data_IF_054623630109
#
_entry.id   IF_054623630109
#
_cell.length_a   1.000
_cell.length_b   1.000
_cell.length_c   1.000
_cell.angle_alpha   90.00
_cell.angle_beta   90.00
_cell.angle_gamma   90.00
#
_symmetry.space_group_name_H-M   'P 1'
#
loop_
_entity.id
_entity.type
_entity.pdbx_description
1 polymer ?
#
# COMPACT_ATOMS: atom_id res chain seq x y z
N UNK A 1 42.45 65.34 -46.10
CA UNK A 1 41.55 64.72 -45.64
C UNK A 1 40.94 64.40 -46.68
N UNK A 2 40.94 63.08 -46.88
CA UNK A 2 40.09 62.17 -47.72
C UNK A 2 38.77 61.59 -47.04
N UNK A 3 37.27 62.12 -47.50
CA UNK A 3 36.18 61.72 -46.89
C UNK A 3 35.81 60.37 -47.43
N UNK A 4 35.94 59.27 -46.95
CA UNK A 4 35.68 57.88 -46.90
C UNK A 4 33.83 58.24 -47.20
N UNK A 5 33.54 58.07 -48.21
CA UNK A 5 32.16 58.05 -48.49
C UNK A 5 31.57 56.46 -48.18
N UNK A 6 30.84 56.38 -47.09
CA UNK A 6 30.29 55.08 -46.79
C UNK A 6 28.86 54.78 -47.40
N UNK A 7 29.11 53.86 -48.38
CA UNK A 7 27.63 53.69 -49.33
C UNK A 7 26.51 53.59 -48.36
N UNK A 8 25.75 54.09 -48.05
CA UNK A 8 23.89 54.04 -47.46
C UNK A 8 23.75 52.35 -47.25
N UNK A 9 23.60 51.65 -48.79
CA UNK A 9 23.22 50.34 -48.45
C UNK A 9 24.07 49.45 -48.10
N UNK A 10 25.09 49.69 -47.78
CA UNK A 10 26.02 48.92 -46.71
C UNK A 10 25.84 49.58 -45.36
N UNK A 11 25.13 50.43 -45.09
CA UNK A 11 25.25 50.52 -43.92
C UNK A 11 23.65 50.40 -43.38
N UNK A 12 22.67 49.95 -44.05
CA UNK A 12 21.44 49.21 -44.65
C UNK A 12 21.79 47.81 -44.12
N UNK A 13 22.28 46.96 -45.35
CA UNK A 13 22.92 46.08 -44.30
C UNK A 13 23.30 45.35 -43.38
N UNK A 14 24.08 46.41 -42.69
CA UNK A 14 24.95 45.79 -41.63
C UNK A 14 23.96 46.06 -40.37
N UNK A 15 22.97 47.23 -40.45
CA UNK A 15 21.91 47.30 -39.65
C UNK A 15 20.76 45.72 -39.69
N UNK A 16 20.45 45.51 -40.58
CA UNK A 16 19.88 44.31 -40.27
C UNK A 16 20.40 43.13 -40.35
N UNK A 17 21.94 42.93 -40.61
CA UNK A 17 22.26 41.60 -39.98
C UNK A 17 22.68 41.70 -38.29
N UNK A 18 22.80 42.98 -38.02
CA UNK A 18 22.80 43.66 -36.35
C UNK A 18 21.79 43.14 -35.80
N UNK A 19 20.40 43.70 -36.35
CA UNK A 19 19.22 42.88 -35.44
C UNK A 19 18.98 41.62 -35.47
N UNK A 20 19.52 41.07 -36.70
CA UNK A 20 19.45 39.33 -36.96
C UNK A 20 20.02 38.54 -35.51
N UNK A 21 21.53 39.13 -35.73
CA UNK A 21 22.33 38.86 -34.69
C UNK A 21 21.80 38.66 -33.41
N UNK A 22 21.40 40.00 -33.09
CA UNK A 22 20.63 40.59 -31.57
C UNK A 22 19.38 39.24 -31.07
N UNK A 23 18.59 39.47 -32.12
CA UNK A 23 17.22 38.64 -32.45
C UNK A 23 17.90 36.77 -31.83
N UNK A 24 19.36 36.20 -32.23
CA UNK A 24 19.76 34.80 -31.96
C UNK A 24 20.33 35.21 -30.91
N UNK A 25 20.90 35.74 -30.57
CA UNK A 25 21.52 36.16 -29.08
C UNK A 25 20.44 36.18 -28.05
N UNK A 26 19.12 36.48 -27.72
CA UNK A 26 18.20 36.80 -27.05
C UNK A 26 17.61 35.42 -26.95
N UNK A 27 17.47 34.52 -28.32
CA UNK A 27 16.93 33.24 -28.31
C UNK A 27 17.78 32.12 -27.69
N UNK A 28 19.34 32.59 -27.85
CA UNK A 28 19.96 31.73 -26.88
C UNK A 28 20.03 31.41 -25.52
N UNK A 29 20.20 33.17 -25.37
CA UNK A 29 20.15 33.42 -23.80
C UNK A 29 18.79 32.84 -23.13
N UNK A 30 17.54 32.44 -23.63
CA UNK A 30 16.29 32.13 -23.03
C UNK A 30 16.48 30.89 -23.31
N UNK A 31 17.04 29.71 -24.14
CA UNK A 31 17.36 28.62 -24.04
C UNK A 31 18.52 28.31 -23.00
N UNK A 32 19.78 28.99 -22.50
CA UNK A 32 20.56 28.90 -21.91
C UNK A 32 19.84 28.85 -20.22
N UNK A 33 18.77 29.78 -20.07
CA UNK A 33 18.34 30.36 -18.87
C UNK A 33 17.38 29.08 -18.96
N UNK A 34 16.35 28.33 -19.57
CA UNK A 34 15.58 27.47 -19.46
C UNK A 34 16.54 25.89 -18.81
N UNK A 35 17.35 25.60 -19.73
CA UNK A 35 18.71 24.69 -19.35
C UNK A 35 19.07 24.51 -18.20
N UNK A 36 19.75 25.90 -17.42
CA UNK A 36 20.24 26.40 -16.31
C UNK A 36 18.52 26.03 -15.15
N UNK A 37 17.36 26.04 -15.36
CA UNK A 37 16.34 25.36 -14.55
C UNK A 37 16.16 24.29 -14.84
N UNK A 38 16.49 23.31 -15.79
CA UNK A 38 16.63 21.74 -15.30
C UNK A 38 17.46 21.69 -14.96
N UNK A 39 18.94 22.04 -15.11
CA UNK A 39 20.21 21.42 -13.92
C UNK A 39 19.64 21.90 -12.57
N UNK A 40 18.86 22.73 -12.31
CA UNK A 40 18.69 23.03 -10.70
C UNK A 40 17.72 21.83 -10.36
N UNK A 41 16.55 21.59 -11.21
CA UNK A 41 15.56 20.18 -11.31
C UNK A 41 16.15 18.84 -11.22
N UNK A 42 17.62 18.56 -11.99
CA UNK A 42 18.34 17.85 -11.64
C UNK A 42 19.15 17.28 -10.48
N UNK A 43 19.86 18.54 -9.56
CA UNK A 43 20.09 18.63 -8.54
C UNK A 43 19.48 18.30 -7.48
N UNK A 44 17.91 18.89 -7.33
CA UNK A 44 16.84 18.36 -6.46
C UNK A 44 16.74 16.85 -6.38
N UNK A 45 16.49 16.42 -7.87
CA UNK A 45 16.32 14.82 -8.24
C UNK A 45 17.61 14.03 -7.46
N UNK A 46 18.46 14.65 -7.27
CA UNK A 46 19.87 13.85 -6.89
C UNK A 46 19.64 13.89 -5.90
N UNK A 47 19.21 14.83 -4.74
CA UNK A 47 19.73 14.94 -3.31
C UNK A 47 18.29 14.13 -2.93
N UNK A 48 16.94 14.20 -3.42
CA UNK A 48 16.38 12.93 -3.18
C UNK A 48 16.53 11.86 -2.88
N UNK A 49 17.19 11.46 -4.47
CA UNK A 49 17.81 10.36 -4.31
C UNK A 49 18.82 9.98 -3.11
N UNK A 50 20.10 10.65 -2.89
CA UNK A 50 20.34 10.20 -1.81
C UNK A 50 19.98 10.24 -0.64
N UNK A 51 18.60 11.11 -0.46
CA UNK A 51 18.41 11.28 0.81
C UNK A 51 17.07 9.48 1.28
N UNK A 52 16.77 9.07 0.25
CA UNK A 52 16.25 8.25 -0.08
C UNK A 52 17.00 6.62 0.10
N UNK A 53 17.96 6.79 -0.83
CA UNK A 53 19.61 5.95 -0.68
C UNK A 53 19.62 5.47 0.62
N UNK A 54 20.34 6.72 1.56
CA UNK A 54 20.67 6.86 2.75
C UNK A 54 19.41 6.20 3.57
N UNK A 55 18.20 6.65 3.28
CA UNK A 55 16.95 5.95 4.52
C UNK A 55 16.72 4.55 4.37
N UNK A 56 17.05 3.86 3.32
CA UNK A 56 16.96 2.81 3.25
C UNK A 56 17.98 1.73 3.64
N UNK A 57 19.42 2.13 3.41
CA UNK A 57 20.90 1.63 3.82
C UNK A 57 20.60 1.36 5.27
N UNK A 58 19.64 2.77 6.06
CA UNK A 58 19.60 2.43 7.99
C UNK A 58 18.12 1.18 8.20
N UNK A 59 17.51 0.66 7.11
CA UNK A 59 16.87 0.44 7.22
C UNK A 59 17.18 -1.38 6.92
N UNK A 60 18.32 -1.40 6.08
CA UNK A 60 18.99 -2.39 6.03
C UNK A 60 19.85 -2.76 7.25
N UNK A 61 20.53 -2.07 7.93
CA UNK A 61 21.26 -1.87 8.92
C UNK A 61 20.24 -2.95 10.19
N UNK A 62 19.44 -1.84 10.13
CA UNK A 62 18.60 -2.20 11.58
C UNK A 62 18.17 -4.02 11.49
N UNK A 63 17.88 -4.15 10.06
CA UNK A 63 16.92 -5.85 9.78
C UNK A 63 18.32 -6.63 10.10
N UNK A 64 19.28 -6.50 9.76
CA UNK A 64 20.76 -7.28 9.93
C UNK A 64 20.52 -7.18 11.44
N UNK A 65 21.05 -6.58 12.00
CA UNK A 65 20.66 -6.08 13.36
C UNK A 65 19.68 -7.18 14.28
N UNK A 66 18.63 -6.98 13.26
CA UNK A 66 17.29 -8.10 13.92
C UNK A 66 17.28 -9.35 13.84
N UNK A 67 17.82 -9.81 12.60
CA UNK A 67 18.34 -11.25 12.19
C UNK A 67 19.65 -11.87 13.11
N UNK A 68 20.79 -10.98 13.82
CA UNK A 68 21.90 -11.18 14.28
C UNK A 68 21.08 -11.21 15.89
N UNK A 69 20.01 -10.57 16.35
CA UNK A 69 19.60 -11.14 17.64
C UNK A 69 18.59 -12.21 17.54
N UNK A 70 17.75 -12.79 16.42
CA UNK A 70 17.01 -13.71 16.27
C UNK A 70 17.97 -14.82 16.07
N UNK A 71 19.13 -15.01 15.27
CA UNK A 71 20.09 -15.88 15.37
C UNK A 71 20.75 -16.85 16.75
N UNK A 72 21.19 -15.54 17.55
CA UNK A 72 21.57 -15.57 19.10
C UNK A 72 20.46 -15.96 19.81
N UNK A 73 19.31 -15.68 20.03
CA UNK A 73 18.21 -16.22 20.51
C UNK A 73 17.32 -17.98 20.07
N UNK A 74 17.65 -17.90 18.62
CA UNK A 74 17.87 -19.90 18.30
C UNK A 74 19.17 -20.74 19.15
N UNK A 75 20.11 -20.08 18.88
CA UNK A 75 21.26 -20.29 19.52
C UNK A 75 20.85 -21.13 21.15
N UNK A 76 20.87 -20.21 22.00
CA UNK A 76 20.39 -20.16 23.23
C UNK A 76 19.43 -21.23 23.30
N UNK A 77 17.93 -21.34 22.40
CA UNK A 77 17.14 -22.35 22.27
C UNK A 77 17.91 -23.73 22.02
N UNK A 78 18.46 -23.99 21.31
CA UNK A 78 19.03 -24.98 21.00
C UNK A 78 19.90 -25.52 22.31
N UNK A 79 20.94 -24.60 22.81
CA UNK A 79 21.53 -25.24 23.85
C UNK A 79 20.44 -25.91 24.67
N UNK A 80 19.37 -25.34 25.08
CA UNK A 80 18.66 -25.32 26.13
C UNK A 80 18.16 -26.74 25.75
N UNK A 81 17.56 -27.07 24.30
CA UNK A 81 16.80 -28.43 24.20
C UNK A 81 18.27 -29.45 24.48
N UNK A 82 19.42 -29.29 24.04
CA UNK A 82 20.46 -30.15 23.95
C UNK A 82 20.37 -30.64 25.48
N UNK A 83 20.32 -29.61 26.53
CA UNK A 83 20.22 -29.86 27.53
C UNK A 83 19.09 -30.88 28.20
N UNK A 84 17.82 -30.61 27.64
CA UNK A 84 16.89 -31.13 28.36
C UNK A 84 16.70 -32.73 28.01
N UNK A 85 17.30 -33.02 26.28
CA UNK A 85 16.76 -33.99 25.82
C UNK A 85 18.27 -34.94 27.00
N UNK A 86 19.42 -34.78 27.26
CA UNK A 86 19.97 -35.12 27.87
C UNK A 86 19.36 -35.77 29.13
N UNK A 87 18.78 -34.54 29.93
CA UNK A 87 18.33 -34.79 31.17
C UNK A 87 16.80 -36.17 30.64
N UNK A 88 15.95 -35.86 29.93
CA UNK A 88 15.08 -36.93 29.41
C UNK A 88 15.92 -37.64 29.16
N UNK A 89 17.11 -38.22 28.26
CA UNK A 89 17.66 -39.57 28.40
C UNK A 89 18.03 -40.59 29.48
N UNK A 90 18.93 -39.83 30.69
CA UNK A 90 18.56 -39.95 31.69
C UNK A 90 17.97 -40.71 32.06
N UNK A 91 16.65 -39.74 32.28
CA UNK A 91 15.70 -40.07 33.21
C UNK A 91 14.60 -41.40 32.57
N UNK A 92 14.62 -41.83 31.13
CA UNK A 92 14.00 -42.99 30.70
C UNK A 92 15.26 -43.81 30.68
N UNK A 93 16.43 -43.71 30.68
CA UNK A 93 16.88 -45.28 31.02
C UNK A 93 16.59 -45.33 32.66
N UNK A 94 16.14 -44.42 33.10
CA UNK A 94 15.89 -45.04 34.68
C UNK A 94 14.19 -45.82 34.95
N UNK A 95 13.14 -45.65 33.74
CA UNK A 95 11.68 -46.19 33.84
C UNK A 95 11.70 -46.79 33.00
N UNK A 96 13.00 -47.82 32.02
CA UNK A 96 12.19 -49.05 31.23
C UNK A 96 12.74 -49.95 31.81
N UNK A 97 12.06 -51.80 31.82
CA UNK A 97 11.75 -52.19 30.64
C UNK A 97 9.76 -51.99 31.13
N UNK A 98 8.82 -51.01 30.59
CA UNK A 98 7.24 -51.35 30.55
C UNK A 98 6.95 -50.12 29.48
N UNK A 99 6.09 -50.76 28.44
CA UNK A 99 5.36 -49.14 27.93
C UNK A 99 6.27 -49.13 26.12
N UNK A 100 5.83 -50.01 25.42
CA UNK A 100 6.18 -49.95 23.54
C UNK A 100 4.36 -49.62 23.92
N UNK A 101 3.91 -48.63 23.20
CA UNK A 101 2.96 -48.29 22.06
C UNK A 101 2.65 -46.79 21.51
N UNK A 102 2.60 -46.54 20.61
CA UNK A 102 1.85 -45.88 19.77
C UNK A 102 2.59 -44.15 20.16
N UNK A 103 3.28 -43.83 19.10
CA UNK A 103 3.89 -42.28 18.59
C UNK A 103 3.37 -42.28 17.12
N UNK A 104 2.33 -41.78 17.37
CA UNK A 104 2.06 -41.11 15.72
C UNK A 104 2.28 -39.48 16.02
N UNK A 105 3.08 -39.26 15.07
CA UNK A 105 3.77 -38.04 15.01
C UNK A 105 2.87 -36.39 14.75
N UNK A 106 2.18 -36.14 15.41
CA UNK A 106 1.69 -34.33 14.92
C UNK A 106 2.30 -33.99 14.08
N UNK A 107 2.15 -34.27 12.89
CA UNK A 107 2.28 -33.00 11.88
C UNK A 107 2.07 -32.29 11.82
N UNK A 108 2.41 -30.40 12.38
CA UNK A 108 1.46 -29.38 12.42
C UNK A 108 1.71 -29.31 10.72
N UNK A 109 0.87 -29.91 9.74
CA UNK A 109 0.30 -29.42 8.51
C UNK A 109 -0.42 -28.18 8.81
N UNK A 110 -0.09 -27.35 8.58
CA UNK A 110 -0.90 -26.21 8.30
C UNK A 110 -1.73 -25.96 7.56
N UNK A 111 -3.01 -26.68 6.83
CA UNK A 111 -3.71 -27.15 5.68
C UNK A 111 -4.30 -25.27 5.86
N UNK A 112 -4.05 -24.41 4.72
CA UNK A 112 -4.75 -24.41 3.88
C UNK A 112 -4.16 -23.13 2.19
N UNK A 113 -4.06 -23.43 0.85
CA UNK A 113 -3.35 -22.70 0.31
C UNK A 113 -4.54 -21.69 -0.67
N UNK A 114 -4.23 -20.78 0.19
CA UNK A 114 -4.74 -19.19 -0.69
C UNK A 114 -3.68 -18.18 -0.67
N UNK A 115 -2.86 -18.29 -1.94
CA UNK A 115 -2.29 -17.64 -2.31
C UNK A 115 -2.83 -16.09 -2.64
N UNK A 116 -2.76 -15.04 -1.40
CA UNK A 116 -3.44 -13.49 -1.75
C UNK A 116 -2.90 -12.62 -2.51
N UNK A 117 -1.62 -12.62 -2.37
CA UNK A 117 -0.95 -12.37 -4.11
C UNK A 117 -0.81 -13.03 -5.30
N UNK A 118 -1.92 -13.13 -5.92
CA UNK A 118 -1.74 -13.73 -7.11
C UNK A 118 -0.49 -13.64 -8.19
N UNK A 119 -0.41 -14.13 -9.20
CA UNK A 119 0.25 -13.57 -10.69
C UNK A 119 -0.22 -12.09 -11.14
N UNK A 120 0.46 -11.52 -11.55
CA UNK A 120 0.46 -9.67 -11.75
C UNK A 120 -1.12 -10.14 -12.86
N UNK A 121 -1.91 -9.64 -12.91
CA UNK A 121 -2.44 -9.31 -14.18
C UNK A 121 -2.19 -8.17 -15.09
N UNK A 122 -2.00 -8.99 -16.34
CA UNK A 122 -1.87 -8.04 -18.09
C UNK A 122 -2.58 -7.64 -18.08
N UNK A 123 -2.37 -6.53 -19.17
CA UNK A 123 -3.42 -5.40 -19.75
C UNK A 123 -3.34 -5.95 -21.18
N UNK A 124 -2.27 -6.89 -21.80
CA UNK A 124 -2.25 -7.55 -22.61
C UNK A 124 -2.81 -8.92 -22.65
N UNK A 125 -3.41 -9.03 -21.08
CA UNK A 125 -3.97 -10.54 -21.24
C UNK A 125 -5.25 -11.15 -21.52
N UNK A 126 -5.87 -12.04 -21.40
CA UNK A 126 -6.65 -12.68 -22.37
C UNK A 126 -8.05 -13.28 -21.25
N UNK A 127 -7.58 -13.63 -20.27
CA UNK A 127 -8.68 -13.61 -19.32
C UNK A 127 -9.61 -12.89 -18.62
N UNK A 128 -10.74 -13.34 -18.82
CA UNK A 128 -12.06 -12.54 -18.45
C UNK A 128 -11.55 -11.34 -17.23
N UNK A 129 -11.16 -11.58 -16.34
CA UNK A 129 -10.66 -10.60 -15.26
C UNK A 129 -9.91 -9.65 -16.26
N UNK A 130 -8.37 -10.14 -16.53
CA UNK A 130 -7.68 -8.97 -17.73
C UNK A 130 -8.36 -8.40 -18.22
N UNK A 131 -9.08 -9.07 -19.27
CA UNK A 131 -10.34 -8.08 -20.42
C UNK A 131 -10.88 -7.49 -19.92
N UNK A 132 -11.38 -7.61 -18.48
CA UNK A 132 -12.11 -6.39 -17.73
C UNK A 132 -11.00 -5.31 -17.33
N UNK A 133 -9.85 -5.81 -16.41
CA UNK A 133 -8.91 -4.60 -16.35
C UNK A 133 -8.70 -3.59 -17.30
N UNK A 134 -8.29 -4.21 -18.27
CA UNK A 134 -7.91 -3.29 -20.03
C UNK A 134 -9.11 -2.36 -20.06
N UNK A 135 -10.76 -3.15 -19.77
CA UNK A 135 -11.34 -2.19 -20.40
C UNK A 135 -11.97 -1.32 -19.54
N UNK A 136 -11.71 -1.50 -18.07
CA UNK A 136 -11.77 -0.18 -16.95
C UNK A 136 -10.37 0.83 -17.26
N UNK A 137 -9.44 0.42 -17.05
CA UNK A 137 -8.06 0.94 -17.11
C UNK A 137 -8.49 2.05 -19.34
N UNK A 138 -8.61 1.20 -19.06
CA UNK A 138 -8.32 1.88 -20.90
C UNK A 138 -9.51 2.41 -21.66
N UNK A 139 -10.67 1.57 -21.37
CA UNK A 139 -12.36 2.11 -22.45
C UNK A 139 -13.26 2.51 -21.42
N UNK A 140 -13.05 3.19 -20.30
CA UNK A 140 -13.92 3.45 -19.24
C UNK A 140 -14.34 4.97 -19.58
N UNK A 141 -15.75 5.23 -19.25
CA UNK A 141 -15.78 6.74 -19.29
C UNK A 141 -15.01 7.46 -18.37
N UNK A 142 -14.08 6.88 -17.52
CA UNK A 142 -13.13 7.34 -16.31
C UNK A 142 -11.91 8.36 -16.78
N UNK A 143 -12.21 9.61 -16.66
CA UNK A 143 -11.48 10.50 -17.26
C UNK A 143 -10.08 10.84 -16.25
N UNK A 144 -9.44 9.65 -16.32
CA UNK A 144 -8.01 9.44 -15.92
C UNK A 144 -7.41 10.80 -15.79
N UNK A 145 -7.01 11.48 -14.52
CA UNK A 145 -6.10 12.36 -14.95
C UNK A 145 -4.23 12.04 -15.21
N UNK A 146 -4.18 10.72 -14.59
CA UNK A 146 -3.48 9.71 -14.92
C UNK A 146 -3.31 8.60 -15.63
N UNK A 147 -3.00 8.28 -16.73
CA UNK A 147 -3.34 7.04 -17.44
C UNK A 147 -2.55 5.46 -16.85
N UNK A 148 -3.28 4.82 -16.52
CA UNK A 148 -2.67 3.41 -16.12
C UNK A 148 -1.76 2.55 -16.99
N UNK A 149 -0.74 2.12 -16.75
CA UNK A 149 0.07 1.49 -17.94
C UNK A 149 0.27 0.11 -16.79
N UNK A 150 0.98 -1.26 -17.79
CA UNK A 150 1.53 -2.33 -16.57
C UNK A 150 2.52 -2.30 -15.78
N UNK A 151 3.32 -1.15 -16.05
CA UNK A 151 4.51 -0.91 -14.61
C UNK A 151 3.75 -0.66 -13.53
N UNK A 152 2.73 0.23 -13.41
CA UNK A 152 1.94 0.90 -12.33
C UNK A 152 0.80 -0.44 -11.69
N UNK A 153 0.96 -0.92 -12.92
CA UNK A 153 -0.13 -2.41 -12.39
C UNK A 153 0.96 -2.96 -11.23
N UNK A 154 2.13 -3.60 -12.27
CA UNK A 154 3.19 -4.37 -11.44
C UNK A 154 3.89 -3.65 -10.51
N UNK A 155 3.64 -2.74 -9.73
CA UNK A 155 4.09 -1.67 -8.80
C UNK A 155 3.26 -2.12 -7.30
N UNK A 156 2.16 -2.18 -7.92
CA UNK A 156 0.98 -2.25 -6.85
C UNK A 156 1.22 -3.61 -6.13
N UNK A 157 1.44 -4.76 -7.26
CA UNK A 157 2.11 -6.05 -7.00
C UNK A 157 3.06 -6.48 -5.75
N UNK A 158 4.63 -5.29 -6.38
CA UNK A 158 5.86 -5.14 -5.32
C UNK A 158 5.28 -4.74 -4.14
N UNK A 159 4.48 -3.61 -4.33
CA UNK A 159 4.22 -3.26 -2.90
C UNK A 159 3.43 -3.87 -1.67
N UNK A 160 2.12 -4.89 -2.07
CA UNK A 160 1.76 -6.19 -1.52
C UNK A 160 2.55 -7.11 -1.75
N UNK A 161 3.83 -7.16 -2.02
CA UNK A 161 4.86 -8.36 -2.20
C UNK A 161 5.89 -7.98 -0.91
N UNK A 162 6.48 -6.63 -0.76
CA UNK A 162 7.09 -6.24 0.17
C UNK A 162 6.30 -5.91 1.57
N UNK A 163 4.95 -5.60 1.68
CA UNK A 163 4.59 -5.69 3.25
C UNK A 163 4.72 -7.15 3.68
N UNK A 164 4.37 -8.42 2.32
CA UNK A 164 4.68 -9.26 2.90
C UNK A 164 5.53 -10.26 3.62
N UNK A 165 6.81 -10.12 2.95
CA UNK A 165 8.31 -10.12 2.95
C UNK A 165 8.39 -9.21 4.40
N UNK A 166 7.94 -8.33 4.39
CA UNK A 166 8.34 -7.10 5.86
C UNK A 166 7.57 -7.83 7.32
N UNK A 167 6.37 -7.90 7.26
CA UNK A 167 5.29 -8.62 7.83
C UNK A 167 4.59 -9.65 8.10
N UNK A 168 4.41 -10.85 7.18
CA UNK A 168 3.87 -12.08 7.06
C UNK A 168 2.64 -11.81 6.75
N UNK A 169 2.15 -10.68 6.68
CA UNK A 169 0.59 -10.38 5.86
C UNK A 169 0.21 -9.97 4.72
N UNK A 170 -0.35 -10.83 4.03
CA UNK A 170 -0.42 -10.76 2.69
C UNK A 170 -1.96 -9.51 2.23
N UNK A 171 -1.46 -8.67 1.40
CA UNK A 171 -2.56 -7.82 1.44
C UNK A 171 -3.07 -7.96 -0.82
N UNK A 172 -4.09 -8.67 -0.80
CA UNK A 172 -4.48 -8.93 -1.87
C UNK A 172 -4.54 -7.23 -2.80
N UNK A 173 -3.65 -7.80 -3.95
CA UNK A 173 -2.58 -6.85 -4.96
C UNK A 173 -4.29 -6.07 -5.55
N UNK A 174 -5.43 -6.81 -5.86
CA UNK A 174 -6.56 -6.88 -6.61
C UNK A 174 -7.15 -5.70 -5.89
N UNK A 175 -7.52 -5.56 -5.03
CA UNK A 175 -8.17 -4.93 -3.84
C UNK A 175 -7.86 -2.98 -4.07
N UNK A 176 -6.18 -2.83 -3.57
CA UNK A 176 -5.92 -1.74 -4.43
C UNK A 176 -6.33 -1.52 -5.74
N UNK A 177 -6.24 -2.10 -6.68
CA UNK A 177 -7.07 -1.61 -7.96
C UNK A 177 -8.09 -1.89 -8.21
N UNK A 178 -9.14 -2.55 -7.62
CA UNK A 178 -10.54 -1.89 -7.42
C UNK A 178 -11.14 -0.92 -6.88
N UNK A 179 -9.89 -0.42 -5.51
CA UNK A 179 -9.92 0.87 -5.05
C UNK A 179 -9.74 2.50 -6.55
N UNK A 180 -8.35 1.62 -6.67
CA UNK A 180 -8.40 2.90 -8.14
C UNK A 180 -9.41 3.23 -8.97
N UNK A 181 -10.05 1.88 -8.82
CA UNK A 181 -11.01 1.86 -10.28
C UNK A 181 -12.46 2.90 -9.92
N UNK A 182 -12.57 2.60 -8.81
CA UNK A 182 -13.59 3.38 -7.84
C UNK A 182 -13.49 4.37 -7.56
N UNK A 183 -12.31 5.28 -7.31
CA UNK A 183 -12.01 6.27 -7.26
C UNK A 183 -11.94 7.33 -8.67
N UNK A 184 -11.62 6.47 -9.87
CA UNK A 184 -12.16 7.39 -11.49
C UNK A 184 -11.12 8.17 -11.67
N UNK A 185 -10.04 8.60 -11.04
CA UNK A 185 -9.10 9.55 -11.46
C UNK A 185 -7.76 9.29 -11.56
N UNK A 186 -6.95 8.31 -11.24
CA UNK A 186 -6.08 7.76 -11.24
C UNK A 186 -5.10 7.26 -10.33
N UNK A 187 -5.71 8.09 -9.15
CA UNK A 187 -5.24 7.96 -8.05
C UNK A 187 -5.60 7.40 -6.76
N UNK A 188 -4.79 6.84 -5.50
CA UNK A 188 -6.03 6.21 -4.37
C UNK A 188 -6.11 7.87 -3.71
N UNK A 189 -6.58 8.62 -4.46
CA UNK A 189 -6.81 10.21 -3.50
C UNK A 189 -6.11 10.29 -1.96
N UNK A 190 -5.13 9.97 -1.72
CA UNK A 190 -4.25 9.96 -0.34
C UNK A 190 -3.62 11.44 -0.07
N UNK A 191 -3.67 12.41 -1.16
CA UNK A 191 -3.02 13.75 -1.16
C UNK A 191 -3.82 14.06 0.34
N UNK A 192 -2.77 14.94 1.42
CA UNK A 192 -3.40 15.80 2.40
C UNK A 192 -3.12 17.06 2.03
N UNK A 193 -2.51 17.16 1.38
CA UNK A 193 -2.05 18.86 0.57
C UNK A 193 -2.97 19.14 -0.34
N UNK A 194 -3.61 18.53 -1.23
CA UNK A 194 -4.61 18.79 -2.73
C UNK A 194 -5.79 17.80 -2.08
N UNK A 195 -6.71 18.53 -1.06
CA UNK A 195 -7.65 18.13 -1.04
C UNK A 195 -8.83 18.05 -1.97
N UNK A 196 -9.43 16.78 -1.62
CA UNK A 196 -11.06 17.36 -2.91
C UNK A 196 -11.76 18.11 -2.31
N UNK A 197 -13.06 18.17 -3.56
CA UNK A 197 -14.09 18.96 -3.13
C UNK A 197 -14.54 19.53 -1.59
N UNK A 198 -14.55 18.53 -1.11
CA UNK A 198 -15.44 17.80 -0.12
C UNK A 198 -14.53 18.10 1.26
N UNK A 199 -12.97 17.93 0.98
CA UNK A 199 -12.28 18.44 1.81
C UNK A 199 -11.57 17.28 2.54
N UNK A 200 -11.51 16.29 2.09
CA UNK A 200 -11.05 14.88 2.26
C UNK A 200 -9.81 14.79 1.27
N UNK A 201 -8.73 13.49 1.62
CA UNK A 201 -7.77 13.51 0.87
C UNK A 201 -8.28 13.75 -0.61
N UNK A 202 -7.37 14.11 -1.73
CA UNK A 202 -7.45 14.30 -2.79
C UNK A 202 -6.59 13.64 -3.77
N UNK A 203 -6.51 13.85 -4.85
CA UNK A 203 -5.79 13.13 -6.40
C UNK A 203 -4.33 13.64 -5.96
N UNK A 204 -3.35 12.67 -5.82
CA UNK A 204 -1.78 13.21 -5.84
C UNK A 204 -0.87 12.25 -7.11
N UNK A 205 -0.29 13.03 -7.96
CA UNK A 205 0.03 13.14 -8.71
C UNK A 205 1.14 12.16 -8.88
N UNK A 206 1.97 11.93 -8.09
CA UNK A 206 2.99 11.03 -7.90
C UNK A 206 2.67 9.76 -7.80
N UNK A 207 2.70 9.24 -8.38
CA UNK A 207 2.25 7.67 -8.11
C UNK A 207 2.43 6.56 -7.33
N UNK A 208 3.57 6.99 -7.25
CA UNK A 208 5.08 6.22 -6.14
C UNK A 208 4.15 6.29 -4.62
N UNK A 209 4.31 8.01 -4.85
CA UNK A 209 4.27 8.48 -3.32
C UNK A 209 2.63 8.09 -3.08
N UNK A 210 1.83 8.17 -3.89
CA UNK A 210 0.45 7.72 -3.67
C UNK A 210 0.04 6.30 -3.39
N UNK A 211 0.98 5.50 -3.56
CA UNK A 211 0.58 4.37 -3.98
C UNK A 211 1.53 3.80 -2.23
N UNK A 212 2.23 4.16 -1.79
CA UNK A 212 3.35 4.20 -0.76
C UNK A 212 1.91 4.83 0.39
N UNK A 213 1.40 5.43 0.15
CA UNK A 213 0.76 5.92 1.88
C UNK A 213 -0.77 5.06 0.90
N UNK A 214 -1.19 4.48 0.19
CA UNK A 214 -2.40 3.67 0.24
C UNK A 214 -2.36 2.53 0.87
N UNK A 215 -0.79 1.75 0.52
CA UNK A 215 -1.01 0.55 0.73
C UNK A 215 -0.45 0.79 2.55
N UNK A 216 0.39 1.62 3.27
CA UNK A 216 0.67 2.10 4.52
C UNK A 216 -0.96 2.07 5.21
N UNK A 217 -1.68 2.72 4.73
CA UNK A 217 -2.91 3.04 5.32
C UNK A 217 -3.82 1.93 5.14
N UNK A 218 -3.88 1.22 4.10
CA UNK A 218 -4.59 -0.31 3.79
C UNK A 218 -3.93 -1.47 4.85
N UNK A 219 -2.50 -1.45 5.21
CA UNK A 219 -1.99 -2.26 5.68
C UNK A 219 -2.23 -1.63 7.59
N UNK A 220 -2.23 -0.77 7.61
CA UNK A 220 -2.64 -0.24 9.49
C UNK A 220 -3.97 -0.85 9.61
N UNK A 221 -5.36 -0.72 8.42
CA UNK A 221 -5.93 -0.71 8.71
C UNK A 221 -6.44 -2.66 8.63
N UNK A 222 -5.55 -3.16 8.11
CA UNK A 222 -5.43 -4.99 7.79
C UNK A 222 -4.94 -5.30 9.37
N UNK A 223 -4.03 -4.44 9.83
CA UNK A 223 -3.52 -4.51 11.42
C UNK A 223 -4.91 -4.34 12.38
N UNK A 224 -5.50 -3.28 12.34
CA UNK A 224 -6.67 -2.87 13.24
C UNK A 224 -8.05 -4.10 13.00
N UNK A 225 -8.19 -4.38 11.35
CA UNK A 225 -9.14 -5.89 11.52
C UNK A 225 -8.48 -7.38 11.66
N UNK A 226 -7.45 -7.46 11.66
CA UNK A 226 -6.76 -8.47 12.75
C UNK A 226 -7.21 -8.73 13.65
N UNK A 227 -7.11 -7.81 15.07
CA UNK A 227 -7.53 -7.07 16.00
C UNK A 227 -8.85 -6.93 16.57
N UNK A 228 -9.30 -6.20 15.70
CA UNK A 228 -11.12 -6.11 16.07
C UNK A 228 -12.01 -6.63 15.01
N UNK A 229 -11.45 -7.25 14.04
CA UNK A 229 -12.72 -7.30 12.71
C UNK A 229 -13.69 -8.45 13.37
N UNK A 230 -13.72 -9.13 14.77
CA UNK A 230 -15.30 -10.30 15.35
C UNK A 230 -16.14 -8.94 15.45
N UNK A 231 -15.26 -7.96 16.39
CA UNK A 231 -16.20 -6.72 17.03
C UNK A 231 -17.38 -6.18 16.14
N UNK A 232 -16.39 -5.83 15.66
CA UNK A 232 -16.60 -4.81 14.20
C UNK A 232 -17.82 -5.91 13.83
N UNK A 233 -17.52 -6.58 12.87
CA UNK A 233 -18.64 -7.84 11.78
C UNK A 233 -19.75 -7.98 12.75
N UNK A 234 -19.38 -8.40 14.13
CA UNK A 234 -20.84 -8.52 14.94
C UNK A 234 -21.60 -7.80 15.18
N UNK A 235 -20.86 -6.25 15.34
CA UNK A 235 -21.71 -4.99 15.52
C UNK A 235 -22.95 -4.49 14.23
N UNK A 236 -21.61 -4.97 13.32
CA UNK A 236 -22.68 -4.31 12.06
C UNK A 236 -24.12 -6.00 12.23
N UNK A 237 -23.58 -7.08 12.29
CA UNK A 237 -24.99 -7.84 11.83
C UNK A 237 -25.63 -7.69 13.19
N UNK A 238 -25.89 -6.65 14.16
CA UNK A 238 -26.85 -6.61 15.32
C UNK A 238 -27.23 -5.28 14.66
N UNK A 239 -26.97 -4.72 13.95
CA UNK A 239 -26.81 -3.28 13.69
C UNK A 239 -28.03 -3.28 12.53
N UNK A 240 -27.09 -3.63 10.98
CA UNK A 240 -27.60 -3.95 9.96
C UNK A 240 -28.47 -5.02 9.43
N UNK A 241 -28.64 -6.11 10.09
CA UNK A 241 -28.72 -7.58 9.40
C UNK A 241 -27.98 -7.70 8.33
N UNK A 242 -26.76 -7.35 8.48
CA UNK A 242 -25.68 -8.04 7.02
C UNK A 242 -24.46 -8.19 7.84
N UNK A 243 -23.60 -9.25 7.03
CA UNK A 243 -21.87 -9.56 7.86
C UNK A 243 -21.20 -8.51 7.32
N UNK A 244 -20.91 -7.95 8.50
CA UNK A 244 -19.44 -6.70 8.30
C UNK A 244 -18.22 -7.63 6.98
N UNK A 245 -17.53 -6.77 6.67
CA UNK A 245 -16.21 -7.36 6.01
C UNK A 245 -14.91 -6.25 5.84
N UNK A 246 -14.28 -6.98 5.66
CA UNK A 246 -12.92 -5.95 5.90
C UNK A 246 -12.91 -4.56 4.71
N UNK A 247 -13.49 -4.48 3.26
CA UNK A 247 -13.88 -3.29 2.38
C UNK A 247 -15.03 -2.83 3.57
N UNK A 248 -15.94 -2.89 3.82
CA UNK A 248 -16.70 -1.98 4.57
C UNK A 248 -15.68 -1.25 5.86
N UNK A 249 -14.93 -2.06 6.62
CA UNK A 249 -14.17 -1.71 7.77
C UNK A 249 -13.26 -0.78 7.20
N UNK A 250 -12.91 -0.80 5.72
CA UNK A 250 -12.07 0.50 5.41
C UNK A 250 -12.55 1.77 5.34
N UNK A 251 -14.03 1.66 5.07
CA UNK A 251 -15.15 2.85 3.98
C UNK A 251 -15.40 3.55 5.44
N UNK A 252 -15.33 2.94 6.42
CA UNK A 252 -15.97 3.56 8.04
C UNK A 252 -14.66 4.08 8.97
N UNK A 253 -15.16 4.57 10.20
CA UNK A 253 -14.59 5.31 10.90
C UNK A 253 -14.01 4.07 12.03
N UNK A 254 -12.74 3.18 11.68
CA UNK A 254 -12.24 2.42 12.10
C UNK A 254 -10.93 2.65 12.94
N UNK A 255 -10.34 1.35 13.44
CA UNK A 255 -8.97 1.70 13.91
C UNK A 255 -7.90 1.72 12.76
N UNK A 256 -6.81 2.57 13.02
CA UNK A 256 -5.65 2.48 12.24
C UNK A 256 -4.29 2.22 12.90
N UNK A 257 -3.99 1.05 13.16
CA UNK A 257 -3.17 0.66 13.91
C UNK A 257 -1.81 1.00 13.62
N UNK A 258 -0.88 1.63 14.21
CA UNK A 258 0.69 2.29 13.66
C UNK A 258 1.73 0.86 14.17
N UNK A 259 2.67 0.43 13.44
CA UNK A 259 3.78 -0.28 14.17
C UNK A 259 4.44 1.13 14.95
N UNK A 260 5.13 0.41 16.22
CA UNK A 260 6.76 0.91 16.87
C UNK A 260 6.13 2.70 17.16
N UNK A 261 5.56 2.27 18.61
CA UNK A 261 5.48 4.02 19.16
C UNK A 261 4.64 4.88 18.90
N UNK A 262 4.26 4.81 17.55
CA UNK A 262 3.78 5.53 16.76
C UNK A 262 1.93 5.63 18.10
N UNK A 263 1.57 7.02 17.69
CA UNK A 263 -0.10 6.52 18.45
C UNK A 263 -1.07 5.96 17.35
N UNK A 264 -1.72 5.01 17.74
CA UNK A 264 -2.99 4.30 16.70
C UNK A 264 -3.79 5.42 16.70
N UNK A 265 -4.69 5.53 15.63
CA UNK A 265 -6.06 6.30 15.19
C UNK A 265 -7.17 5.90 14.99
N UNK A 266 -8.28 6.67 14.88
CA UNK A 266 -9.34 5.81 14.14
C UNK A 266 -9.20 6.52 12.86
N UNK A 267 -10.02 6.39 11.48
CA UNK A 267 -10.07 7.20 10.50
C UNK A 267 -11.10 6.51 9.34
N UNK A 268 -11.48 7.29 8.15
CA UNK A 268 -11.94 6.45 6.82
C UNK A 268 -10.90 6.16 6.14
N UNK A 269 -11.32 5.51 4.99
CA UNK A 269 -10.72 5.78 3.51
C UNK A 269 -11.66 6.56 3.41
N UNK A 270 -12.64 6.46 2.64
CA UNK A 270 -13.50 7.41 2.00
C UNK A 270 -14.82 7.61 2.71
N UNK A 271 -15.56 8.25 2.52
CA UNK A 271 -16.98 9.26 3.38
C UNK A 271 -18.20 8.29 2.60
N UNK A 272 -18.54 8.32 1.43
CA UNK A 272 -19.56 7.61 0.41
C UNK A 272 -19.58 6.51 0.90
N UNK A 273 -20.74 6.50 0.99
CA UNK A 273 -21.68 5.17 2.08
C UNK A 273 -21.94 4.02 0.95
N UNK A 274 -21.67 3.93 -0.38
CA UNK A 274 -22.02 3.22 -1.62
C UNK A 274 -20.26 2.97 -1.82
N UNK A 275 -19.15 3.56 -1.35
CA UNK A 275 -17.85 2.96 -1.89
C UNK A 275 -17.67 1.47 -1.88
N UNK A 276 -17.37 1.24 -0.59
CA UNK A 276 -17.65 0.05 -0.31
C UNK A 276 -18.22 -1.12 -0.79
N UNK A 277 -19.49 -0.85 -1.36
CA UNK A 277 -20.56 -2.32 -2.31
C UNK A 277 -19.94 -1.66 -3.87
N UNK A 278 -19.14 -0.94 -4.28
CA UNK A 278 -18.92 -0.75 -5.73
C UNK A 278 -17.30 -1.05 -5.33
N UNK A 279 -16.61 -0.95 -4.84
CA UNK A 279 -15.38 -2.00 -4.57
C UNK A 279 -15.38 -3.23 -4.46
N UNK A 280 -16.28 -3.87 -3.26
CA UNK A 280 -16.73 -5.30 -3.38
C UNK A 280 -16.99 -5.92 -4.72
N UNK A 281 -17.84 -5.12 -5.48
CA UNK A 281 -18.25 -5.65 -6.69
C UNK A 281 -17.35 -5.60 -8.03
N UNK A 282 -16.26 -4.64 -8.14
CA UNK A 282 -14.95 -4.83 -8.85
C UNK A 282 -14.21 -6.04 -8.01
N UNK A 283 -14.10 -5.94 -7.07
CA UNK A 283 -12.87 -7.32 -6.30
C UNK A 283 -13.36 -8.57 -6.96
N UNK A 284 -14.29 -8.42 -6.29
CA UNK A 284 -15.28 -9.93 -6.70
C UNK A 284 -15.13 -10.11 -8.09
N UNK A 285 -15.28 -9.39 -8.99
CA UNK A 285 -14.62 -9.26 -10.45
C UNK A 285 -13.36 -10.00 -11.05
N UNK A 286 -12.97 -8.93 -10.47
CA UNK A 286 -10.97 -9.65 -10.38
C UNK A 286 -10.69 -10.70 -9.78
N UNK A 287 -11.26 -11.12 -9.29
CA UNK A 287 -11.07 -12.77 -8.44
C UNK A 287 -12.08 -13.51 -9.30
N UNK A 288 -12.97 -13.53 -9.83
CA UNK A 288 -13.85 -14.50 -10.58
C UNK A 288 -14.60 -15.33 -9.80
N UNK A 289 -14.65 -14.83 -8.34
CA UNK A 289 -15.92 -15.32 -7.34
C UNK A 289 -16.67 -14.32 -6.54
N UNK A 290 -17.80 -14.47 -6.33
CA UNK A 290 -19.08 -13.86 -5.60
C UNK A 290 -18.40 -13.68 -3.95
N UNK A 291 -17.87 -15.12 -4.03
CA UNK A 291 -17.27 -14.65 -2.08
C UNK A 291 -15.91 -14.50 -2.09
N UNK A 292 -15.00 -14.25 -2.58
CA UNK A 292 -14.03 -13.23 -2.67
C UNK A 292 -13.59 -12.14 -1.61
N UNK A 293 -14.46 -11.38 -0.79
CA UNK A 293 -14.73 -10.39 -0.12
C UNK A 293 -14.88 -11.33 1.18
N UNK A 294 -15.85 -12.00 1.29
CA UNK A 294 -16.11 -13.27 2.42
C UNK A 294 -14.63 -14.26 3.23
N UNK A 295 -14.00 -14.25 1.51
CA UNK A 295 -12.90 -15.21 1.57
C UNK A 295 -11.23 -14.44 1.93
N UNK A 296 -11.38 -13.35 1.67
CA UNK A 296 -10.60 -12.46 2.40
C UNK A 296 -10.80 -12.21 3.54
N UNK A 297 -12.04 -11.74 3.67
CA UNK A 297 -12.44 -11.28 5.45
C UNK A 297 -12.05 -12.24 6.11
N UNK A 298 -12.37 -13.56 5.75
CA UNK A 298 -11.87 -14.90 6.79
C UNK A 298 -10.83 -15.51 6.68
N UNK A 299 -9.96 -14.66 5.59
CA UNK A 299 -8.37 -14.75 6.13
C UNK A 299 -8.08 -13.76 6.91
N UNK A 300 -8.49 -12.90 6.73
CA UNK A 300 -7.79 -12.02 7.84
C UNK A 300 -8.47 -12.25 9.22
N UNK A 301 -8.67 -12.67 9.50
CA UNK A 301 -9.78 -12.97 10.47
C UNK A 301 -9.04 -14.27 11.27
N UNK A 302 -8.22 -14.92 10.48
CA UNK A 302 -7.94 -16.53 10.83
C UNK A 302 -6.48 -15.91 11.23
N UNK A 303 -5.66 -14.61 11.05
CA UNK A 303 -4.42 -14.31 11.53
C UNK A 303 -4.01 -14.60 13.16
N UNK A 304 -3.46 -14.90 13.37
CA UNK A 304 -2.90 -15.13 15.02
C UNK A 304 -2.56 -13.36 15.24
N UNK A 305 -3.67 -12.71 16.35
CA UNK A 305 -3.92 -11.57 17.21
C UNK A 305 -2.35 -10.99 17.82
N UNK A 306 -1.24 -12.36 18.15
CA UNK A 306 -0.35 -12.18 18.56
C UNK A 306 0.71 -11.23 17.67
N UNK A 307 0.43 -11.33 16.20
CA UNK A 307 1.63 -10.72 15.34
C UNK A 307 1.08 -9.33 15.89
N UNK A 308 -0.42 -8.52 15.95
CA UNK A 308 -0.53 -7.38 16.47
C UNK A 308 0.27 -7.25 17.55
N UNK A 309 -0.28 -7.76 18.79
CA UNK A 309 0.31 -7.58 19.70
C UNK A 309 1.95 -7.47 20.07
N UNK A 310 2.09 -8.36 19.43
CA UNK A 310 4.03 -7.76 19.46
C UNK A 310 4.51 -7.43 18.64
N UNK A 311 4.05 -6.43 17.77
CA UNK A 311 5.00 -5.22 16.93
C UNK A 311 4.32 -3.83 16.58
N UNK A 312 2.76 -3.52 17.63
CA UNK A 312 2.27 -2.30 18.07
C UNK A 312 2.36 -2.41 19.60
N UNK A 313 2.98 -1.32 19.94
CA UNK A 313 3.26 -0.90 21.12
C UNK A 313 2.18 -0.68 21.77
N UNK A 314 1.36 0.39 21.72
CA UNK A 314 -0.10 0.94 22.16
C UNK A 314 -1.35 -0.18 21.18
N UNK A 315 -2.39 -0.84 21.96
CA UNK A 315 -3.27 -0.94 21.10
C UNK A 315 -4.45 -0.58 22.52
N UNK A 316 -4.95 0.24 21.59
CA UNK A 316 -5.98 1.36 22.40
C UNK A 316 -7.15 0.03 22.58
N UNK A 317 -8.06 0.28 23.38
CA UNK A 317 -9.32 -0.07 23.13
C UNK A 317 -10.73 0.51 23.02
N UNK A 318 -11.15 -0.62 21.87
CA UNK A 318 -11.93 0.42 20.82
C UNK A 318 -13.30 0.04 21.29
N UNK A 319 -14.24 0.76 21.55
CA UNK A 319 -15.56 0.26 21.29
C UNK A 319 -16.50 0.50 20.11
N UNK A 320 -17.08 -0.42 19.06
CA UNK A 320 -17.54 -0.40 17.82
C UNK A 320 -19.09 -0.08 18.27
N UNK A 321 -19.47 1.15 18.00
CA UNK A 321 -20.92 1.83 18.38
C UNK A 321 -21.78 1.71 16.40
N UNK A 322 -22.79 1.50 16.49
CA UNK A 322 -24.23 2.07 15.46
C UNK A 322 -24.14 3.57 15.30
N UNK A 323 -23.93 4.43 14.26
CA UNK A 323 -24.49 5.42 14.10
C UNK A 323 -25.72 5.11 13.27
N UNK A 324 -26.67 6.47 13.54
CA UNK A 324 -27.91 6.66 13.59
C UNK A 324 -27.82 7.35 12.59
N UNK A 325 -28.77 7.72 11.51
CA UNK A 325 -29.08 9.10 10.67
C UNK A 325 -30.86 9.67 11.73
N UNK A 326 -31.01 10.54 10.54
CA UNK A 326 -32.13 11.20 11.73
C UNK A 326 -33.66 10.66 11.50
N UNK A 327 -33.46 9.67 11.13
CA UNK A 327 -34.80 8.36 10.90
C UNK A 327 -34.54 7.39 12.01
N UNK A 328 -33.47 7.41 12.54
CA UNK A 328 -32.87 6.25 13.89
C UNK A 328 -32.38 4.72 13.26
N UNK A 329 -32.05 5.05 11.95
CA UNK A 329 -31.81 3.91 11.34
C UNK A 329 -29.97 3.86 11.08
N UNK A 330 -29.81 2.92 11.77
CA UNK A 330 -28.20 2.24 11.64
C UNK A 330 -27.91 2.62 10.45
N UNK A 331 -26.61 3.90 9.53
CA UNK A 331 -25.77 3.95 8.79
C UNK A 331 -24.40 3.23 8.37
N UNK A 332 -23.54 3.17 9.36
CA UNK A 332 -22.59 2.72 9.70
C UNK A 332 -22.05 2.64 11.08
N UNK A 333 -20.71 2.20 11.32
CA UNK A 333 -20.61 1.45 12.69
C UNK A 333 -19.07 2.26 12.60
N UNK A 334 -19.07 2.89 14.12
CA UNK A 334 -17.91 3.31 14.48
C UNK A 334 -16.80 2.80 15.69
N UNK A 335 -15.40 2.65 15.69
CA UNK A 335 -14.79 2.31 16.61
C UNK A 335 -14.84 4.43 18.08
N UNK A 336 -15.02 3.93 18.97
CA UNK A 336 -14.85 5.29 20.19
C UNK A 336 -13.53 4.62 20.98
#
# INVERSE_FOLDING_TARGET
MSKISINTNVLWDIGKAAESIQKSLTALAEELKARASSLNIFEDILQWTDERISSEAKQIQKQSDRCGMAASYLFKMAENYEAAERTLTGAINLISPAISSTREENDRIYPTSTDWIPPVMQLDGTSPEEIYLRNRITQGNIKWQTKWDQEKINSVWAACELIYKEHGVQIDPRILIAIIIQEGNGSFNTSSTNRAADGEHGYEANVSKDLARATDLIFRKVLGYIQYGEEFNNTVAESLDTSGNFIQYLNWETPILKLNDAQSSTGVYASDTNWSKNVCSIYERFVGSDTAVEDYTNYLLSLDKSYVTDNVSHIPDYDFVPLKNTNGQCTNVIAK
#
